data_IF_077200758990
#
_entry.id   IF_077200758990
#
_cell.length_a   1.000
_cell.length_b   1.000
_cell.length_c   1.000
_cell.angle_alpha   90.00
_cell.angle_beta   90.00
_cell.angle_gamma   90.00
#
_symmetry.space_group_name_H-M   'P 1'
#
loop_
_entity.id
_entity.type
_entity.pdbx_description
1 polymer ?
#
# COMPACT_ATOMS: atom_id res chain seq x y z
N UNK A 1 -17.87 -3.57 10.96
CA UNK A 1 -17.35 -4.50 11.72
C UNK A 1 -16.69 -4.77 10.49
N UNK A 2 -15.28 -5.44 10.60
CA UNK A 2 -14.69 -5.46 9.52
C UNK A 2 -14.84 -7.31 9.69
N UNK A 3 -15.10 -8.03 8.54
CA UNK A 3 -14.73 -9.51 8.76
C UNK A 3 -13.56 -10.32 7.99
N UNK A 4 -12.57 -10.45 8.78
CA UNK A 4 -10.93 -11.40 8.13
C UNK A 4 -11.65 -12.59 7.73
N UNK A 5 -10.64 -12.54 6.60
CA UNK A 5 -11.20 -13.85 6.16
C UNK A 5 -9.05 -14.48 6.51
N UNK A 6 -8.86 -15.90 6.42
CA UNK A 6 -7.69 -16.42 7.02
C UNK A 6 -6.79 -16.66 5.62
N UNK A 7 -7.08 -16.18 4.83
CA UNK A 7 -6.49 -16.34 3.76
C UNK A 7 -6.20 -14.59 3.01
N UNK A 8 -4.51 -14.74 2.49
CA UNK A 8 -4.01 -13.63 1.78
C UNK A 8 -4.79 -13.46 0.23
N UNK A 9 -4.91 -12.64 0.01
CA UNK A 9 -5.71 -12.21 -1.28
C UNK A 9 -5.29 -12.68 -2.70
N UNK A 10 -4.04 -13.15 -2.29
CA UNK A 10 -3.43 -13.73 -4.06
C UNK A 10 -2.58 -14.83 -3.41
N UNK A 11 -1.79 -15.82 -4.24
CA UNK A 11 -0.95 -16.39 -4.19
C UNK A 11 0.70 -15.69 -4.12
N UNK A 12 1.20 -15.96 -3.40
CA UNK A 12 2.64 -15.04 -3.61
C UNK A 12 3.44 -15.72 -3.81
N UNK A 13 4.44 -15.76 -4.90
CA UNK A 13 5.59 -17.01 -5.32
C UNK A 13 6.83 -17.21 -4.19
N UNK A 14 6.84 -18.52 -3.95
CA UNK A 14 8.17 -18.55 -3.19
C UNK A 14 9.27 -18.29 -4.18
N UNK A 15 10.29 -17.81 -3.62
CA UNK A 15 11.62 -17.44 -4.09
C UNK A 15 13.20 -17.62 -3.35
N UNK A 16 13.84 -18.49 -4.17
CA UNK A 16 15.05 -19.15 -3.05
C UNK A 16 16.23 -17.98 -3.39
N UNK A 17 16.03 -16.80 -3.85
CA UNK A 17 17.11 -15.49 -3.89
C UNK A 17 16.56 -14.16 -3.31
N UNK A 18 17.40 -13.69 -1.92
CA UNK A 18 16.67 -12.40 -1.51
C UNK A 18 17.09 -11.58 -2.41
N UNK A 19 16.09 -10.35 -2.38
CA UNK A 19 16.81 -9.05 -3.02
C UNK A 19 16.40 -7.91 -1.64
N UNK A 20 17.19 -7.85 -1.00
CA UNK A 20 16.64 -6.64 -0.59
C UNK A 20 16.92 -4.97 -0.85
N UNK A 21 16.83 -4.65 -2.25
CA UNK A 21 16.86 -3.73 -2.62
C UNK A 21 15.70 -3.43 -3.52
N UNK A 22 14.88 -5.02 -3.64
CA UNK A 22 13.51 -5.08 -3.76
C UNK A 22 12.82 -5.09 -2.51
N UNK A 23 12.79 -5.16 -1.39
CA UNK A 23 12.30 -5.44 -0.27
C UNK A 23 12.33 -3.39 0.08
N UNK A 24 13.34 -2.81 0.15
CA UNK A 24 13.38 -1.52 0.20
C UNK A 24 12.64 -1.02 -0.56
N UNK A 25 12.46 -1.26 -1.88
CA UNK A 25 11.58 -0.29 -2.69
C UNK A 25 9.82 -0.65 -2.73
N UNK A 26 9.44 -1.79 -2.69
CA UNK A 26 8.36 -2.41 -2.15
C UNK A 26 7.85 -1.86 -0.65
N UNK A 27 9.02 -1.58 0.32
CA UNK A 27 8.85 -0.84 1.54
C UNK A 27 7.82 0.73 1.18
N UNK A 28 8.29 1.29 0.11
CA UNK A 28 7.20 2.50 -0.30
C UNK A 28 6.00 2.25 -0.04
N UNK A 29 5.64 1.18 -0.76
CA UNK A 29 4.03 1.07 -0.98
C UNK A 29 3.71 0.60 0.59
N UNK A 30 4.44 0.75 1.39
CA UNK A 30 3.55 0.29 2.79
C UNK A 30 3.91 1.67 3.92
N UNK A 31 4.92 2.29 3.97
CA UNK A 31 5.29 3.71 5.17
C UNK A 31 4.96 4.68 4.20
N UNK A 32 5.54 4.45 3.20
CA UNK A 32 5.04 5.65 1.93
C UNK A 32 4.12 6.57 2.34
N UNK A 33 4.08 8.17 1.47
CA UNK A 33 2.95 9.02 1.82
C UNK A 33 1.78 8.51 0.63
N UNK A 34 2.28 7.93 0.09
CA UNK A 34 0.78 7.21 -0.70
C UNK A 34 1.09 5.30 -0.55
N UNK A 35 1.21 5.40 0.54
CA UNK A 35 1.62 3.72 0.77
C UNK A 35 0.30 3.09 0.94
N UNK A 36 0.58 1.80 1.46
CA UNK A 36 -0.84 1.30 1.63
C UNK A 36 -1.11 1.80 3.55
N UNK A 37 -0.64 1.89 4.28
CA UNK A 37 -0.78 2.71 5.61
C UNK A 37 -1.33 3.69 5.33
N UNK A 38 -1.33 5.17 4.76
CA UNK A 38 -1.89 6.01 4.63
C UNK A 38 -3.34 5.62 3.75
N UNK A 39 -3.32 4.82 2.72
CA UNK A 39 -4.53 4.62 2.36
C UNK A 39 -6.16 3.91 3.53
N UNK A 40 -4.83 2.96 3.97
CA UNK A 40 -6.10 2.26 5.02
C UNK A 40 -6.19 3.09 6.30
N UNK A 41 -5.62 4.39 6.78
CA UNK A 41 -5.59 4.81 7.63
C UNK A 41 -5.99 6.40 7.24
N UNK A 42 -6.67 7.08 6.13
CA UNK A 42 -7.41 8.04 6.06
C UNK A 42 -8.70 8.02 5.82
N UNK A 43 -8.96 6.11 5.06
CA UNK A 43 -10.19 5.86 4.86
C UNK A 43 -10.89 5.26 6.07
N UNK A 44 -9.72 4.84 6.71
CA UNK A 44 -10.73 4.17 7.99
C UNK A 44 -11.09 5.14 9.42
N UNK A 45 -10.31 6.13 9.08
CA UNK A 45 -10.96 7.75 9.92
C UNK A 45 -11.86 8.29 9.33
N UNK A 46 -12.18 8.61 7.92
CA UNK A 46 -13.34 8.81 7.57
C UNK A 46 -14.25 8.18 7.99
N UNK A 47 -14.35 7.03 7.24
CA UNK A 47 -15.31 6.09 8.05
C UNK A 47 -15.97 5.89 9.73
N UNK A 48 -14.74 6.28 10.42
CA UNK A 48 -15.02 6.54 12.00
C UNK A 48 -15.47 7.52 11.77
N UNK A 49 -15.51 9.00 11.35
CA UNK A 49 -16.02 9.97 11.84
C UNK A 49 -17.12 10.58 10.71
N UNK A 50 -17.38 9.21 10.04
CA UNK A 50 -18.62 9.99 8.86
C UNK A 50 -19.56 10.29 9.34
N UNK A 51 -19.51 11.79 9.05
CA UNK A 51 -21.31 12.08 9.56
C UNK A 51 -22.14 11.76 8.02
N UNK A 52 -23.27 12.07 9.13
CA UNK A 52 -24.96 11.95 8.57
C UNK A 52 -24.84 9.84 7.54
N UNK A 53 -24.19 9.10 8.51
CA UNK A 53 -23.73 7.44 7.96
C UNK A 53 -25.67 6.85 7.28
N UNK A 54 -26.84 7.25 7.72
CA UNK A 54 -27.82 6.73 7.44
C UNK A 54 -28.19 7.42 6.24
N UNK A 55 -27.97 8.88 6.12
CA UNK A 55 -28.28 9.64 4.80
C UNK A 55 -27.41 9.60 3.71
N UNK A 56 -26.42 9.08 3.89
CA UNK A 56 -25.16 8.84 3.02
C UNK A 56 -24.66 7.48 2.58
N UNK A 57 -25.51 6.46 3.34
CA UNK A 57 -24.48 5.57 3.49
C UNK A 57 -24.28 4.76 2.18
N UNK A 58 -24.27 4.72 1.08
CA UNK A 58 -24.05 4.78 -0.25
C UNK A 58 -22.36 4.67 -0.10
N UNK A 59 -22.56 6.23 0.09
CA UNK A 59 -20.70 6.92 0.23
C UNK A 59 -20.14 5.97 1.16
N UNK A 60 -20.89 6.25 2.55
CA UNK A 60 -20.15 5.28 3.93
C UNK A 60 -19.62 3.64 3.64
N UNK A 61 -20.56 2.79 3.09
CA UNK A 61 -20.48 2.01 2.23
C UNK A 61 -19.20 1.30 1.50
N UNK A 62 -19.06 2.70 0.56
CA UNK A 62 -18.07 2.29 -0.22
C UNK A 62 -16.62 2.82 0.22
N UNK A 63 -16.56 3.73 1.28
CA UNK A 63 -15.63 4.08 2.13
C UNK A 63 -14.67 2.52 3.02
N UNK A 64 -16.13 2.50 3.62
CA UNK A 64 -15.89 1.22 4.99
C UNK A 64 -14.94 0.06 3.87
N UNK A 65 -15.73 -0.38 2.76
CA UNK A 65 -15.38 -1.25 2.20
C UNK A 65 -14.12 -1.45 1.03
N UNK A 66 -13.79 -0.06 1.06
CA UNK A 66 -12.58 0.18 0.01
C UNK A 66 -11.56 -0.29 1.80
N UNK A 67 -12.00 0.51 2.65
CA UNK A 67 -11.05 0.86 4.05
C UNK A 67 -10.65 -1.06 4.35
N UNK A 68 -11.22 -1.85 4.35
CA UNK A 68 -11.22 -3.35 4.13
C UNK A 68 -10.40 -4.32 3.52
N UNK A 69 -10.87 -4.02 2.40
CA UNK A 69 -9.43 -4.24 1.58
C UNK A 69 -8.27 -3.26 1.45
N UNK A 70 -7.92 -2.43 1.84
CA UNK A 70 -6.86 -1.91 2.56
C UNK A 70 -5.98 -2.19 3.45
N UNK A 71 -7.05 -3.08 4.61
CA UNK A 71 -5.97 -3.83 5.52
C UNK A 71 -5.48 -5.13 4.93
N UNK A 72 -6.29 -5.62 4.13
CA UNK A 72 -5.46 -7.05 3.06
C UNK A 72 -4.00 -6.11 2.24
N UNK A 73 -4.12 -4.91 1.84
CA UNK A 73 -3.15 -4.30 0.64
C UNK A 73 -2.10 -4.41 2.02
N UNK A 74 -1.98 -3.59 2.80
CA UNK A 74 -1.19 -3.48 4.14
C UNK A 74 -0.61 -5.15 4.14
N UNK A 75 -1.25 -5.79 4.74
CA UNK A 75 -0.62 -7.23 4.57
C UNK A 75 -0.13 -8.45 3.68
N UNK A 76 -0.54 -7.58 2.16
CA UNK A 76 0.23 -8.42 1.33
C UNK A 76 1.47 -7.62 0.90
N UNK A 77 1.81 -5.99 1.05
CA UNK A 77 2.98 -5.65 0.82
C UNK A 77 4.20 -6.18 1.63
N UNK A 78 3.63 -6.50 3.02
CA UNK A 78 4.44 -6.76 4.04
C UNK A 78 4.74 -8.37 4.05
N UNK A 79 4.10 -9.13 3.41
CA UNK A 79 4.48 -10.44 2.94
C UNK A 79 5.86 -9.98 1.72
N UNK A 80 5.36 -9.26 0.15
CA UNK A 80 6.66 -8.51 -0.61
C UNK A 80 7.67 -8.65 -0.23
N UNK A 81 7.51 -7.85 1.20
CA UNK A 81 8.87 -7.78 1.68
C UNK A 81 9.71 -8.94 2.53
N UNK A 82 8.74 -9.38 3.28
CA UNK A 82 9.37 -10.32 3.71
C UNK A 82 9.75 -11.90 2.89
N UNK A 83 8.94 -11.66 1.69
CA UNK A 83 9.61 -12.82 1.07
C UNK A 83 10.67 -12.11 0.15
N UNK A 84 11.13 -10.73 0.12
CA UNK A 84 12.14 -10.41 -0.81
C UNK A 84 13.14 -10.48 0.46
N UNK A 85 13.38 -10.47 1.53
CA UNK A 85 14.33 -10.73 2.38
C UNK A 85 14.40 -12.15 2.91
N UNK A 86 13.45 -12.96 2.72
CA UNK A 86 13.72 -14.24 2.47
C UNK A 86 15.19 -14.78 2.68
N UNK A 87 15.69 -15.34 3.24
CA UNK A 87 17.40 -16.12 3.19
C UNK A 87 18.47 -15.28 2.98
N UNK A 88 18.38 -13.81 3.59
CA UNK A 88 19.44 -12.67 3.47
C UNK A 88 20.11 -13.02 4.21
N UNK A 89 19.53 -13.86 5.62
CA UNK A 89 20.44 -14.09 6.53
C UNK A 89 20.17 -15.88 6.93
N UNK A 90 21.10 -16.45 7.71
CA UNK A 90 21.38 -17.66 8.40
C UNK A 90 21.34 -17.51 9.59
N UNK A 91 20.41 -18.01 10.23
CA UNK A 91 21.04 -18.29 12.52
C UNK A 91 21.59 -19.32 11.96
N UNK A 92 21.22 -20.23 11.59
CA UNK A 92 21.82 -21.51 11.87
C UNK A 92 23.12 -21.86 11.26
N UNK A 93 24.17 -21.05 10.48
CA UNK A 93 25.03 -21.25 9.97
C UNK A 93 26.01 -20.36 10.27
N UNK A 94 26.46 -19.83 11.74
CA UNK A 94 27.43 -18.65 12.09
C UNK A 94 28.37 -18.22 11.48
N UNK A 95 29.20 -19.38 10.49
CA UNK A 95 30.39 -19.68 9.80
C UNK A 95 30.04 -18.71 8.66
N UNK A 96 28.69 -18.87 8.17
CA UNK A 96 28.03 -18.22 6.82
C UNK A 96 28.03 -17.12 7.26
N UNK A 97 28.98 -15.66 6.15
CA UNK A 97 28.88 -14.51 6.62
C UNK A 97 27.51 -13.54 6.17
N UNK A 98 26.55 -13.32 7.10
CA UNK A 98 25.26 -13.12 7.01
C UNK A 98 24.90 -11.74 6.68
N UNK A 99 25.99 -10.81 6.30
CA UNK A 99 25.90 -10.07 5.41
C UNK A 99 26.15 -10.05 4.09
N UNK A 100 26.45 -11.67 3.74
CA UNK A 100 26.72 -11.76 2.07
C UNK A 100 25.56 -11.32 0.92
N UNK A 101 24.25 -11.43 1.41
CA UNK A 101 23.23 -11.68 0.83
C UNK A 101 23.03 -9.76 0.94
N UNK A 102 23.50 -9.06 1.64
CA UNK A 102 23.19 -7.53 1.78
C UNK A 102 24.14 -6.82 2.11
N UNK A 103 25.40 -7.22 1.61
CA UNK A 103 26.67 -6.74 1.08
C UNK A 103 26.49 -5.24 0.03
N UNK A 104 25.31 -5.55 -0.79
CA UNK A 104 24.99 -4.65 -1.89
C UNK A 104 23.52 -3.75 -1.30
N UNK A 105 22.93 -4.22 -0.41
CA UNK A 105 21.56 -3.49 0.29
C UNK A 105 22.26 -1.87 0.24
N UNK A 106 21.01 -1.09 -0.65
CA UNK A 106 21.25 0.56 -0.31
C UNK A 106 20.79 0.85 1.13
N UNK A 107 19.86 0.20 1.43
CA UNK A 107 19.46 0.38 3.30
C UNK A 107 19.09 -1.05 3.82
N UNK A 108 20.10 -0.19 5.05
CA UNK A 108 20.17 -1.13 5.96
C UNK A 108 19.25 -1.37 7.28
N UNK A 109 17.87 -0.22 7.30
CA UNK A 109 17.06 -0.26 8.29
C UNK A 109 16.26 -1.81 8.51
N UNK A 110 15.76 -2.64 7.68
CA UNK A 110 15.46 -4.03 7.81
C UNK A 110 16.54 -4.93 8.33
N UNK A 111 17.83 -4.57 8.68
CA UNK A 111 19.06 -5.25 9.16
C UNK A 111 19.39 -5.27 10.73
N UNK A 112 19.52 -4.12 10.97
CA UNK A 112 20.04 -3.28 11.61
C UNK A 112 18.76 -2.85 12.61
N UNK A 113 17.63 -2.40 12.82
CA UNK A 113 16.60 -1.55 13.22
C UNK A 113 15.47 -2.59 13.30
N UNK A 114 15.15 -3.50 12.57
CA UNK A 114 13.73 -4.06 12.27
C UNK A 114 14.17 -5.61 12.73
N UNK A 115 13.42 -6.59 12.57
CA UNK A 115 13.22 -7.76 12.67
C UNK A 115 13.73 -8.73 11.30
N UNK A 116 14.07 -7.79 10.22
CA UNK A 116 14.56 -8.26 9.06
C UNK A 116 13.40 -9.13 8.29
N UNK A 117 12.84 -7.74 8.66
CA UNK A 117 10.95 -7.71 8.14
C UNK A 117 10.19 -6.61 7.35
N UNK A 118 9.31 -6.30 7.25
CA UNK A 118 8.22 -5.54 7.23
C UNK A 118 8.17 -4.36 8.26
N UNK A 119 8.07 -3.17 7.95
CA UNK A 119 8.18 -2.05 9.13
C UNK A 119 7.33 -1.05 8.49
N UNK A 120 6.64 -0.24 9.70
CA UNK A 120 5.75 0.87 8.92
C UNK A 120 6.98 2.22 8.50
N UNK A 121 7.62 2.23 7.96
CA UNK A 121 8.49 2.87 6.49
C UNK A 121 8.51 3.05 5.95
N UNK A 122 8.74 4.48 4.89
CA UNK A 122 8.96 4.53 3.75
C UNK A 122 10.60 3.95 3.14
N UNK A 123 10.19 3.59 1.95
CA UNK A 123 11.85 3.45 1.24
C UNK A 123 13.15 4.04 1.27
N UNK A 124 12.86 5.05 2.43
CA UNK A 124 14.04 5.64 3.09
C UNK A 124 14.38 5.45 4.69
N UNK A 125 13.32 4.62 5.01
CA UNK A 125 13.72 4.51 6.49
C UNK A 125 12.94 5.56 7.36
N UNK A 126 12.24 6.36 6.93
CA UNK A 126 11.33 7.43 7.55
C UNK A 126 9.89 6.71 8.20
N UNK A 127 10.46 6.52 9.41
CA UNK A 127 8.76 5.98 9.39
C UNK A 127 7.55 6.33 9.06
N UNK A 128 6.10 5.75 9.20
CA UNK A 128 4.73 6.30 8.86
C UNK A 128 4.45 7.25 10.44
N UNK A 129 3.46 8.06 9.54
CA UNK A 129 2.96 8.85 10.81
C UNK A 129 1.66 9.50 10.44
N UNK A 130 1.30 9.35 11.44
CA UNK A 130 -0.17 9.99 11.39
C UNK A 130 -0.77 11.44 10.89
N UNK A 131 -0.12 12.02 10.82
CA UNK A 131 0.19 12.98 9.66
C UNK A 131 -0.14 13.09 8.64
N UNK A 132 -0.04 11.87 7.93
CA UNK A 132 0.21 11.41 6.68
C UNK A 132 -2.15 11.34 6.35
N UNK A 133 -2.62 11.08 7.44
CA UNK A 133 -4.21 11.11 7.94
C UNK A 133 -4.85 12.56 7.41
N UNK A 134 -5.57 12.40 6.63
CA UNK A 134 -6.91 14.05 5.96
C UNK A 134 -8.30 12.95 6.53
N UNK A 135 -9.19 14.09 7.36
CA UNK A 135 -10.18 13.73 7.79
C UNK A 135 -11.09 15.42 8.12
N UNK A 136 -11.90 15.77 6.82
CA UNK A 136 -12.29 17.01 7.27
C UNK A 136 -14.23 16.73 7.91
N UNK A 137 -14.48 15.68 7.62
CA UNK A 137 -15.80 15.12 8.21
C UNK A 137 -16.63 15.92 6.88
N UNK A 138 -16.24 16.26 5.75
CA UNK A 138 -17.13 16.78 4.69
C UNK A 138 -17.08 15.78 3.52
N UNK A 139 -17.96 14.97 2.49
CA UNK A 139 -17.99 14.11 2.07
C UNK A 139 -16.83 14.41 0.52
N UNK A 140 -17.41 15.42 0.30
CA UNK A 140 -16.62 15.93 -1.23
C UNK A 140 -15.74 15.98 -1.18
N UNK A 141 -15.13 16.74 -0.11
CA UNK A 141 -13.70 16.87 0.45
C UNK A 141 -12.58 15.78 0.59
N UNK A 142 -13.09 14.45 1.54
CA UNK A 142 -13.07 13.44 1.97
C UNK A 142 -12.57 12.86 0.87
N UNK A 143 -13.71 12.64 -0.54
CA UNK A 143 -13.54 11.74 -1.78
C UNK A 143 -12.68 12.47 -2.84
N UNK A 144 -12.65 13.78 -2.43
CA UNK A 144 -11.27 14.26 -3.49
C UNK A 144 -9.81 13.98 -3.02
N UNK A 145 -9.80 14.20 -1.28
CA UNK A 145 -8.64 13.55 -1.53
C UNK A 145 -8.17 12.20 -1.32
N UNK A 146 -9.12 11.22 -1.24
CA UNK A 146 -9.04 10.13 -1.37
C UNK A 146 -8.84 9.81 -2.81
N UNK A 147 -9.66 10.35 -3.66
CA UNK A 147 -9.77 10.22 -5.16
C UNK A 147 -7.63 10.37 -5.44
N UNK A 148 -7.19 11.50 -5.40
CA UNK A 148 -5.86 11.90 -5.44
C UNK A 148 -4.83 11.35 -4.71
N UNK A 149 -5.24 10.64 -3.10
CA UNK A 149 -4.43 9.48 -2.51
C UNK A 149 -4.53 8.49 -3.68
N UNK A 150 -5.35 7.76 -4.31
CA UNK A 150 -5.23 6.45 -5.23
C UNK A 150 -4.67 6.82 -6.48
N UNK A 151 -4.68 8.03 -7.08
CA UNK A 151 -4.21 8.65 -8.18
C UNK A 151 -2.63 8.49 -7.99
N UNK A 152 -2.25 8.99 -6.75
CA UNK A 152 -0.45 8.89 -6.32
C UNK A 152 -0.17 7.37 -5.73
N UNK A 153 -0.72 6.59 -5.15
CA UNK A 153 -0.68 5.08 -4.57
C UNK A 153 -0.59 4.48 -5.98
N UNK A 154 -1.02 4.82 -7.01
CA UNK A 154 -0.91 3.34 -8.56
C UNK A 154 0.23 4.17 -8.96
N UNK A 155 0.59 5.52 -9.41
CA UNK A 155 1.63 6.02 -9.90
C UNK A 155 3.63 5.65 -9.07
N UNK A 156 3.20 5.73 -7.79
CA UNK A 156 4.09 4.68 -6.97
C UNK A 156 4.38 3.33 -7.13
N UNK A 157 2.97 2.69 -7.36
CA UNK A 157 3.02 1.30 -7.23
C UNK A 157 3.77 0.63 -9.34
N UNK A 158 3.44 1.88 -10.17
CA UNK A 158 4.02 1.50 -11.23
C UNK A 158 5.39 1.63 -10.97
N UNK A 159 5.87 2.55 -10.83
CA UNK A 159 7.94 3.14 -10.30
C UNK A 159 8.14 1.77 -9.52
N UNK A 160 7.89 1.13 -8.70
CA UNK A 160 7.72 -0.10 -7.68
C UNK A 160 8.45 -1.10 -8.84
N UNK A 161 7.09 -1.58 -9.82
CA UNK A 161 6.89 -2.46 -10.28
C UNK A 161 8.47 -2.55 -11.71
N UNK A 162 8.29 -1.21 -11.81
CA UNK A 162 9.75 -0.91 -12.71
C UNK A 162 10.90 -1.47 -11.94
N UNK A 163 11.05 -1.28 -11.07
CA UNK A 163 12.43 -1.17 -10.08
C UNK A 163 13.09 -2.22 -9.39
N UNK A 164 12.03 -3.46 -9.67
CA UNK A 164 12.30 -4.93 -9.81
C UNK A 164 11.95 -5.73 -10.25
N UNK A 165 12.32 -6.91 -10.49
CA UNK A 165 12.07 -8.20 -11.21
C UNK A 165 12.05 -9.52 -10.12
N UNK A 166 12.09 -8.64 -8.91
CA UNK A 166 11.83 -10.10 -8.21
C UNK A 166 10.91 -10.49 -8.25
N UNK A 167 10.18 -12.01 -8.36
CA UNK A 167 8.59 -12.54 -8.55
C UNK A 167 7.94 -12.28 -7.40
N UNK A 168 8.20 -12.31 -5.98
CA UNK A 168 7.09 -11.86 -4.72
C UNK A 168 6.22 -10.50 -4.93
N UNK A 169 7.68 -9.69 -5.07
CA UNK A 169 7.71 -8.03 -5.71
C UNK A 169 6.55 -7.75 -6.79
N UNK A 170 6.58 -8.62 -7.61
CA UNK A 170 5.81 -8.04 -8.91
C UNK A 170 4.37 -8.52 -9.32
N UNK A 171 4.12 -9.78 -8.74
CA UNK A 171 3.07 -10.48 -8.22
C UNK A 171 2.36 -9.34 -7.45
N UNK A 172 2.99 -8.81 -6.21
CA UNK A 172 1.84 -7.88 -5.46
C UNK A 172 1.82 -6.09 -6.01
N UNK A 173 2.78 -6.53 -6.44
CA UNK A 173 2.67 -4.79 -7.18
C UNK A 173 2.01 -4.81 -8.22
N UNK A 174 1.77 -5.56 -9.10
CA UNK A 174 0.70 -5.47 -10.08
C UNK A 174 -0.62 -6.18 -9.48
N UNK A 175 -0.80 -6.47 -9.28
CA UNK A 175 -2.10 -6.96 -7.98
C UNK A 175 -2.58 -5.72 -7.83
N UNK A 176 -1.76 -5.11 -7.06
CA UNK A 176 -2.74 -3.63 -6.45
C UNK A 176 -2.64 -2.68 -7.50
N UNK A 177 -1.76 -2.51 -8.80
CA UNK A 177 -2.07 -1.47 -9.46
C UNK A 177 -3.06 -2.04 -10.38
N UNK A 178 -3.89 -3.09 -10.71
CA UNK A 178 -4.87 -3.58 -11.06
C UNK A 178 -6.08 -2.98 -9.72
N UNK A 179 -6.24 -3.48 -8.71
CA UNK A 179 -7.10 -2.91 -7.88
C UNK A 179 -6.94 -1.33 -6.90
N UNK A 180 -6.25 -0.90 -7.40
CA UNK A 180 -5.72 0.72 -7.07
C UNK A 180 -7.00 1.45 -8.32
N UNK A 181 -6.06 0.97 -9.30
CA UNK A 181 -7.23 1.50 -10.51
C UNK A 181 -8.71 1.46 -10.03
N UNK A 182 -9.22 0.38 -9.48
CA UNK A 182 -10.81 0.24 -9.79
C UNK A 182 -10.95 1.26 -8.63
N UNK A 183 -10.33 1.01 -7.18
CA UNK A 183 -10.08 2.34 -6.28
C UNK A 183 -10.52 4.25 -7.00
N UNK A 184 -9.44 4.36 -7.96
CA UNK A 184 -9.31 5.39 -8.74
C UNK A 184 -10.81 5.88 -9.10
N UNK A 185 -11.20 4.77 -10.10
CA UNK A 185 -12.62 4.83 -11.27
C UNK A 185 -13.71 4.93 -9.94
N UNK A 186 -14.11 4.45 -9.00
CA UNK A 186 -14.56 3.80 -7.13
C UNK A 186 -14.84 5.69 -6.84
N UNK A 187 -13.71 6.22 -6.57
CA UNK A 187 -13.99 7.46 -6.08
C UNK A 187 -14.46 8.73 -7.06
N UNK A 188 -13.84 8.60 -8.12
CA UNK A 188 -13.95 9.40 -9.44
C UNK A 188 -15.76 9.28 -9.56
N UNK A 189 -16.44 8.08 -9.65
CA UNK A 189 -17.70 7.38 -9.46
C UNK A 189 -18.38 8.29 -8.48
N UNK A 190 -18.33 8.54 -7.17
CA UNK A 190 -18.95 8.94 -6.14
C UNK A 190 -18.50 10.40 -6.41
N UNK A 191 -17.56 11.33 -6.77
CA UNK A 191 -17.95 12.51 -6.88
C UNK A 191 -18.37 12.76 -7.78
N UNK A 192 -18.75 12.05 -9.09
CA UNK A 192 -19.31 12.60 -10.01
C UNK A 192 -20.91 12.57 -9.16
N UNK A 193 -21.47 11.54 -9.02
CA UNK A 193 -22.61 11.63 -7.73
C UNK A 193 -22.65 12.28 -7.24
N UNK A 194 -22.00 12.81 -6.17
CA UNK A 194 -22.21 13.89 -5.21
C UNK A 194 -21.92 14.70 -5.35
N UNK A 195 -21.91 15.43 -6.60
CA UNK A 195 -21.29 16.88 -7.57
C UNK A 195 -21.78 16.94 -8.61
N UNK A 196 -22.27 15.86 -9.41
CA UNK A 196 -22.62 15.94 -10.99
C UNK A 196 -21.10 16.85 -11.45
N UNK A 197 -20.03 16.64 -11.19
CA UNK A 197 -19.00 16.86 -11.95
C UNK A 197 -18.29 15.19 -12.35
N UNK A 198 -17.57 15.03 -13.63
CA UNK A 198 -17.30 14.04 -14.33
C UNK A 198 -15.33 14.37 -14.16
N UNK A 199 -15.02 13.35 -12.98
CA UNK A 199 -13.32 13.97 -12.37
C UNK A 199 -12.50 13.16 -13.50
N UNK A 200 -12.95 12.22 -14.15
CA UNK A 200 -12.68 10.71 -14.75
C UNK A 200 -12.25 11.64 -16.21
N UNK A 201 -12.79 12.63 -17.10
CA UNK A 201 -12.34 13.38 -17.95
C UNK A 201 -11.13 14.25 -17.48
N UNK A 202 -10.81 14.67 -15.77
CA UNK A 202 -8.99 15.39 -15.96
C UNK A 202 -8.03 13.75 -16.41
N UNK A 203 -8.64 12.70 -16.15
CA UNK A 203 -7.32 11.49 -16.05
C UNK A 203 -7.18 11.39 -17.83
N UNK A 204 -8.02 12.06 -18.73
CA UNK A 204 -7.37 12.11 -20.10
C UNK A 204 -6.74 12.28 -20.70
N UNK A 205 -5.44 13.39 -19.82
CA UNK A 205 -3.90 13.72 -19.96
C UNK A 205 -3.14 12.47 -20.15
N UNK A 206 -2.92 12.13 -21.31
CA UNK A 206 -1.94 11.07 -21.19
C UNK A 206 -1.06 11.84 -21.76
N UNK A 207 0.40 11.99 -20.47
CA UNK A 207 1.55 12.64 -20.55
C UNK A 207 2.43 11.57 -21.60
#
# INVERSE_FOLDING_TARGET
MFKRMDEIMIEIPDVEKPDPNAAAAVQELLGGKFGEMSTLNNYLYQSFNFRSKDKLKPFYDLVMSITAEELGHVELVSHAVNKCLRGSTDYKKPDSNPLESVKDARLSYHFLAGAQGAMPFDSMGNPWTGANVFNSGNLVEDLLHNFFLECGARTHKMKVYEMTDHPAARAVVGFLLVRGGVHVVAYAKALEIATGVNVTKLYRYRL
#
